data_IF_963648625169
#
_entry.id   IF_963648625169
#
_cell.length_a   1.000
_cell.length_b   1.000
_cell.length_c   1.000
_cell.angle_alpha   90.00
_cell.angle_beta   90.00
_cell.angle_gamma   90.00
#
_symmetry.space_group_name_H-M   'P 1'
#
loop_
_entity.id
_entity.type
_entity.pdbx_description
1 polymer ?
#
# COMPACT_ATOMS: atom_id res chain seq x y z
N UNK A 1 -8.26 27.69 -20.47
CA UNK A 1 -7.97 26.93 -19.29
C UNK A 1 -8.43 27.44 -18.58
N UNK A 2 -9.75 26.99 -18.14
CA UNK A 2 -10.28 27.57 -16.75
C UNK A 2 -11.22 26.51 -16.40
N UNK A 3 -11.16 25.80 -15.00
CA UNK A 3 -11.67 24.80 -14.04
C UNK A 3 -12.51 23.64 -14.13
N UNK A 4 -11.42 22.44 -14.28
CA UNK A 4 -12.01 21.24 -13.42
C UNK A 4 -12.54 21.70 -12.53
N UNK A 5 -13.88 21.69 -12.01
CA UNK A 5 -14.34 21.57 -10.48
C UNK A 5 -14.67 20.52 -10.41
N UNK A 6 -14.01 19.36 -9.57
CA UNK A 6 -14.09 17.75 -9.16
C UNK A 6 -14.43 17.89 -7.75
N UNK A 7 -15.76 18.90 -7.61
CA UNK A 7 -16.60 18.60 -6.21
C UNK A 7 -18.29 18.58 -6.51
N UNK A 8 -18.58 17.39 -5.24
CA UNK A 8 -19.52 17.58 -5.18
C UNK A 8 -20.22 18.86 -4.78
N UNK A 9 -20.19 19.59 -4.71
CA UNK A 9 -20.55 20.72 -4.47
C UNK A 9 -21.42 21.88 -5.42
N UNK A 10 -21.47 21.09 -6.98
CA UNK A 10 -22.30 21.29 -7.86
C UNK A 10 -23.12 20.56 -8.31
N UNK A 11 -23.41 19.43 -7.82
CA UNK A 11 -24.31 18.54 -8.37
C UNK A 11 -26.17 19.32 -7.86
N UNK A 12 -26.89 19.31 -8.67
CA UNK A 12 -28.38 19.29 -9.04
C UNK A 12 -28.71 18.32 -7.82
N UNK A 13 -30.09 18.98 -6.91
CA UNK A 13 -30.62 18.30 -6.48
C UNK A 13 -30.90 16.93 -6.01
N UNK A 14 -31.60 16.67 -7.44
CA UNK A 14 -31.86 15.33 -7.98
C UNK A 14 -30.72 14.14 -8.22
N UNK A 15 -29.03 14.93 -8.88
CA UNK A 15 -27.88 13.88 -9.14
C UNK A 15 -27.49 13.99 -7.18
N UNK A 16 -27.80 14.40 -6.50
CA UNK A 16 -27.60 14.31 -5.24
C UNK A 16 -28.42 13.23 -4.26
N UNK A 17 -29.96 13.20 -4.55
CA UNK A 17 -31.05 12.32 -4.42
C UNK A 17 -30.87 11.13 -4.84
N UNK A 18 -30.36 10.78 -5.80
CA UNK A 18 -29.76 9.83 -6.52
C UNK A 18 -28.48 8.59 -5.95
N UNK A 19 -27.51 9.77 -5.73
CA UNK A 19 -26.17 9.56 -4.93
C UNK A 19 -26.25 9.18 -3.25
N UNK A 20 -27.55 9.79 -2.71
CA UNK A 20 -27.90 9.32 -1.67
C UNK A 20 -28.34 7.76 -1.74
N UNK A 21 -29.63 7.52 -2.91
CA UNK A 21 -30.26 6.44 -2.22
C UNK A 21 -29.58 5.58 -3.28
N UNK A 22 -28.44 5.67 -3.79
CA UNK A 22 -27.10 4.99 -4.02
C UNK A 22 -26.07 4.58 -2.68
N UNK A 23 -26.08 5.28 -1.83
CA UNK A 23 -25.38 4.67 -0.59
C UNK A 23 -24.58 5.76 -0.39
N UNK A 24 -24.28 6.93 -1.58
CA UNK A 24 -23.07 7.89 -1.42
C UNK A 24 -23.50 9.07 -0.57
N UNK A 25 -22.90 9.12 0.62
CA UNK A 25 -22.90 10.49 1.51
C UNK A 25 -21.82 11.56 1.44
N UNK A 26 -22.56 12.56 1.32
CA UNK A 26 -21.25 13.78 0.96
C UNK A 26 -20.83 13.60 2.96
N UNK A 27 -20.20 12.83 3.31
CA UNK A 27 -19.56 12.98 4.76
C UNK A 27 -17.97 13.54 3.87
N UNK A 28 -16.64 13.39 4.93
CA UNK A 28 -15.66 13.75 4.23
C UNK A 28 -15.50 12.34 3.48
N UNK A 29 -14.65 12.70 2.43
CA UNK A 29 -13.94 10.99 1.27
C UNK A 29 -13.25 10.44 2.32
N UNK A 30 -13.57 8.80 2.76
CA UNK A 30 -13.40 8.29 3.60
C UNK A 30 -12.38 8.42 4.46
N UNK A 31 -12.08 9.06 5.54
CA UNK A 31 -11.42 9.57 6.72
C UNK A 31 -9.99 9.13 6.32
N UNK A 32 -8.94 9.70 5.38
CA UNK A 32 -7.79 9.20 4.58
C UNK A 32 -7.47 8.56 5.75
N UNK A 33 -7.39 7.11 6.24
CA UNK A 33 -6.57 7.20 7.26
C UNK A 33 -5.42 7.71 7.14
N UNK A 34 -4.44 7.97 8.01
CA UNK A 34 -2.95 8.23 7.99
C UNK A 34 -1.75 7.30 7.39
N UNK A 35 -1.39 7.82 6.33
CA UNK A 35 -0.65 7.06 5.74
C UNK A 35 0.50 7.20 5.42
N UNK A 36 1.18 6.71 6.32
CA UNK A 36 2.55 7.25 6.88
C UNK A 36 3.59 6.80 5.64
N UNK A 37 3.57 5.62 4.75
CA UNK A 37 4.27 5.39 3.87
C UNK A 37 3.91 6.13 2.80
N UNK A 38 3.15 7.11 2.17
CA UNK A 38 3.05 7.82 1.21
C UNK A 38 4.34 8.68 1.46
N UNK A 39 4.67 9.36 2.37
CA UNK A 39 5.71 10.29 2.37
C UNK A 39 7.57 9.74 2.48
N UNK A 40 6.84 8.19 2.54
CA UNK A 40 8.40 7.10 2.88
C UNK A 40 9.29 7.28 1.25
N UNK A 41 10.39 6.67 1.52
CA UNK A 41 11.38 6.73 0.46
C UNK A 41 11.25 4.48 0.44
N UNK A 42 10.53 4.50 -0.69
CA UNK A 42 10.47 3.14 -0.78
C UNK A 42 11.95 2.47 -1.64
N UNK A 43 13.01 1.25 -1.70
CA UNK A 43 13.52 0.82 -2.64
C UNK A 43 13.25 -0.69 -2.02
N UNK A 44 13.81 -1.74 -2.91
CA UNK A 44 13.79 -3.03 -3.37
C UNK A 44 15.09 -3.47 -3.94
N UNK A 45 15.02 -5.23 -3.54
CA UNK A 45 16.29 -5.77 -3.88
C UNK A 45 16.80 -5.58 -5.42
N UNK A 46 15.67 -5.55 -6.39
CA UNK A 46 16.49 -5.80 -7.72
C UNK A 46 14.65 -5.08 -7.72
N UNK A 47 14.83 -4.65 -9.29
CA UNK A 47 13.86 -3.95 -10.40
C UNK A 47 14.04 -4.63 -11.41
N UNK A 48 12.63 -5.07 -11.84
CA UNK A 48 12.38 -6.02 -13.14
C UNK A 48 11.78 -4.84 -14.45
N UNK A 49 12.37 -4.03 -15.09
CA UNK A 49 12.18 -3.36 -15.94
C UNK A 49 11.73 -1.99 -15.58
N UNK A 50 11.01 -1.48 -15.69
CA UNK A 50 10.57 -0.19 -14.73
C UNK A 50 9.69 -0.27 -13.84
N UNK A 51 9.21 -1.21 -13.21
CA UNK A 51 8.46 -1.44 -12.10
C UNK A 51 8.83 -1.03 -10.65
N UNK A 52 9.18 0.03 -10.56
CA UNK A 52 10.43 0.94 -9.51
C UNK A 52 9.80 0.76 -8.00
N UNK A 53 10.57 0.43 -6.77
CA UNK A 53 9.63 0.63 -5.37
C UNK A 53 8.63 1.63 -5.57
N UNK A 54 8.73 2.85 -6.06
CA UNK A 54 8.24 3.97 -5.25
C UNK A 54 6.53 3.77 -5.82
N UNK A 55 6.09 2.94 -6.90
CA UNK A 55 4.64 2.50 -7.61
C UNK A 55 3.91 2.03 -5.99
N UNK A 56 4.27 1.59 -5.05
CA UNK A 56 3.60 0.67 -4.14
C UNK A 56 3.08 1.96 -3.14
N UNK A 57 3.74 2.95 -3.16
CA UNK A 57 3.36 4.46 -2.39
C UNK A 57 2.63 5.12 -3.04
N UNK A 58 1.98 5.48 -4.59
CA UNK A 58 1.40 6.16 -5.64
C UNK A 58 -0.03 6.40 -5.06
N UNK A 59 -0.71 5.54 -4.53
CA UNK A 59 -1.98 5.68 -4.51
C UNK A 59 -2.97 4.92 -5.71
N UNK A 60 -2.02 4.40 -7.06
CA UNK A 60 -2.86 3.54 -7.81
C UNK A 60 -2.67 2.16 -8.02
N UNK A 61 -3.59 1.34 -7.37
CA UNK A 61 -3.38 -0.13 -7.62
C UNK A 61 -3.90 -0.34 -8.66
N UNK A 62 -3.28 0.01 -10.05
CA UNK A 62 -3.18 -0.28 -11.15
C UNK A 62 -1.19 -0.57 -11.63
N UNK A 63 -0.72 0.17 -11.09
CA UNK A 63 0.62 0.19 -11.33
C UNK A 63 1.45 -0.56 -9.91
N UNK A 64 2.83 -0.92 -10.26
CA UNK A 64 3.11 -2.09 -9.41
C UNK A 64 4.49 -2.00 -9.56
N UNK A 65 4.94 -2.07 -8.25
CA UNK A 65 6.42 -2.38 -7.97
C UNK A 65 6.45 -3.82 -8.31
N UNK A 66 8.04 -4.22 -8.96
CA UNK A 66 8.42 -5.81 -8.98
C UNK A 66 10.00 -5.90 -8.90
N UNK A 67 10.39 -6.29 -7.92
CA UNK A 67 11.75 -7.01 -7.76
C UNK A 67 12.10 -8.09 -9.32
N UNK A 68 13.69 -8.78 -9.33
CA UNK A 68 13.30 -10.21 -9.79
C UNK A 68 13.02 -11.00 -9.16
N UNK A 69 12.94 -12.57 -9.75
CA UNK A 69 13.21 -13.23 -8.89
C UNK A 69 14.30 -13.99 -8.18
N UNK A 70 14.29 -13.75 -6.78
CA UNK A 70 15.67 -13.76 -6.26
C UNK A 70 15.39 -14.46 -4.88
N UNK A 71 16.92 -15.39 -3.83
CA UNK A 71 16.21 -15.59 -2.83
C UNK A 71 16.46 -14.48 -2.02
N UNK A 72 15.47 -14.63 -1.07
CA UNK A 72 15.06 -13.43 -0.02
C UNK A 72 15.32 -11.76 -1.16
N UNK A 73 14.18 -11.94 -2.34
CA UNK A 73 13.85 -10.41 -2.73
C UNK A 73 13.02 -9.85 -1.87
N UNK A 74 13.07 -8.25 -1.48
CA UNK A 74 12.40 -7.76 -0.54
C UNK A 74 12.14 -6.65 -1.57
N UNK A 75 11.06 -5.74 -0.89
CA UNK A 75 10.31 -4.27 -0.67
C UNK A 75 10.83 -3.42 0.06
N UNK A 76 11.30 -2.18 0.66
CA UNK A 76 11.59 -1.92 2.13
C UNK A 76 10.52 0.14 1.61
N UNK A 77 10.37 0.05 2.65
CA UNK A 77 9.75 1.27 2.76
C UNK A 77 10.92 2.42 4.02
N UNK A 78 11.59 3.61 3.64
CA UNK A 78 12.06 4.24 5.31
C UNK A 78 10.69 5.49 5.26
N UNK A 79 10.33 5.55 6.55
CA UNK A 79 9.41 6.12 6.92
C UNK A 79 9.79 8.03 6.85
N UNK A 80 10.95 7.57 6.99
CA UNK A 80 11.95 8.88 7.14
C UNK A 80 12.61 8.84 9.00
N UNK A 81 11.81 8.70 9.93
CA UNK A 81 11.54 9.09 11.29
C UNK A 81 11.13 7.25 12.09
N UNK A 82 11.34 7.28 13.56
CA UNK A 82 10.92 6.16 13.65
C UNK A 82 9.32 6.57 14.35
N UNK A 83 8.48 5.88 13.81
CA UNK A 83 6.94 6.04 13.92
C UNK A 83 6.47 4.91 14.92
N UNK A 84 4.99 5.21 15.12
CA UNK A 84 4.38 3.77 15.90
C UNK A 84 3.47 3.93 14.55
N UNK A 85 3.51 2.13 14.51
CA UNK A 85 2.36 1.75 13.45
C UNK A 85 1.44 0.62 14.45
N UNK A 86 -0.03 0.93 13.81
CA UNK A 86 -0.86 0.01 14.43
C UNK A 86 -1.32 -1.07 13.17
N UNK A 87 -0.78 -0.57 11.62
CA UNK A 87 -1.74 -1.35 11.02
C UNK A 87 -0.77 -1.62 9.41
N UNK A 88 -0.82 -2.41 8.65
CA UNK A 88 -0.23 -1.93 7.61
C UNK A 88 -1.18 -3.03 6.27
N UNK A 89 -1.44 -2.22 5.14
CA UNK A 89 -2.11 -3.02 4.70
C UNK A 89 -1.18 -3.16 3.15
N UNK A 90 -1.32 -4.80 2.34
CA UNK A 90 -0.22 -4.88 1.77
C UNK A 90 -1.03 -5.33 0.27
N UNK A 91 -1.18 -4.70 -0.97
CA UNK A 91 -1.79 -5.03 -1.78
C UNK A 91 -1.17 -5.55 -3.37
N UNK A 92 -1.24 -7.02 -3.31
CA UNK A 92 -0.40 -8.00 -4.13
C UNK A 92 -0.94 -7.48 -5.18
N UNK A 93 0.64 -7.33 -6.29
CA UNK A 93 0.41 -7.25 -8.08
C UNK A 93 -0.83 -8.02 -8.75
N UNK A 94 -1.57 -7.94 -8.96
CA UNK A 94 -2.72 -8.72 -10.33
C UNK A 94 -2.24 -9.77 -10.81
N UNK A 95 -1.49 -9.58 -11.48
CA UNK A 95 -0.61 -10.76 -12.57
C UNK A 95 0.55 -11.46 -11.73
N UNK A 96 1.44 -10.91 -10.86
CA UNK A 96 2.55 -11.52 -10.29
C UNK A 96 2.09 -12.00 -8.93
N UNK A 97 2.71 -12.78 -8.17
CA UNK A 97 2.46 -13.31 -7.04
C UNK A 97 3.51 -12.85 -5.98
N UNK A 98 3.44 -12.45 -4.61
CA UNK A 98 4.38 -12.31 -3.00
C UNK A 98 3.76 -13.70 -2.75
N UNK A 99 4.69 -14.65 -2.09
CA UNK A 99 4.14 -15.56 -0.99
C UNK A 99 4.79 -15.45 -0.04
N UNK A 100 4.43 -16.51 0.61
CA UNK A 100 5.25 -16.92 1.83
C UNK A 100 6.19 -16.17 2.28
N UNK A 101 6.21 -14.56 2.90
CA UNK A 101 6.69 -13.35 2.85
C UNK A 101 6.79 -13.22 4.56
N UNK A 102 7.88 -12.59 5.07
CA UNK A 102 8.30 -11.61 6.43
C UNK A 102 7.77 -10.05 6.33
N UNK A 103 7.40 -9.29 6.85
CA UNK A 103 6.96 -8.47 7.24
C UNK A 103 7.88 -7.95 8.46
N UNK A 104 8.75 -7.45 8.63
CA UNK A 104 10.04 -6.85 9.45
C UNK A 104 10.06 -5.08 9.79
N UNK A 105 9.92 -4.88 10.70
CA UNK A 105 9.74 -3.74 11.21
C UNK A 105 10.95 -3.83 12.59
N UNK A 106 11.30 -2.74 12.93
CA UNK A 106 12.68 -2.76 13.96
C UNK A 106 12.03 -3.33 15.56
N UNK A 107 10.83 -3.92 15.97
CA UNK A 107 10.47 -4.30 16.78
C UNK A 107 9.94 -5.93 16.76
N UNK A 108 10.07 -6.35 15.32
CA UNK A 108 9.78 -7.67 15.47
C UNK A 108 9.37 -8.15 13.83
N UNK A 109 9.23 -9.64 13.32
CA UNK A 109 8.91 -9.78 12.36
C UNK A 109 7.40 -10.87 12.35
N UNK A 110 6.95 -10.33 11.27
CA UNK A 110 5.50 -11.34 11.04
C UNK A 110 5.49 -11.90 10.11
N UNK A 111 5.32 -13.40 10.51
CA UNK A 111 5.06 -14.24 8.82
C UNK A 111 3.97 -14.54 8.64
N UNK A 112 3.68 -14.19 7.06
CA UNK A 112 2.92 -14.54 6.39
C UNK A 112 2.82 -15.51 5.54
N UNK A 113 2.22 -16.67 5.82
CA UNK A 113 2.06 -17.99 4.56
C UNK A 113 0.92 -17.67 3.48
N UNK A 114 1.36 -18.31 2.67
CA UNK A 114 0.49 -18.22 1.52
C UNK A 114 0.63 -17.00 0.73
N UNK A 115 -0.46 -16.80 -0.53
CA UNK A 115 -0.32 -15.31 -1.02
C UNK A 115 -0.84 -14.21 -0.65
N UNK A 116 -0.11 -13.02 -0.74
CA UNK A 116 -0.10 -12.18 -0.65
C UNK A 116 -1.84 -11.72 -1.57
N UNK A 117 -2.53 -10.90 0.03
CA UNK A 117 -4.09 -10.91 -0.63
C UNK A 117 -4.47 -9.31 -1.53
N UNK A 118 -5.36 -9.00 -1.88
CA UNK A 118 -5.14 -7.37 -2.03
C UNK A 118 -6.67 -6.83 -1.36
N UNK A 119 -6.30 -6.30 0.16
CA UNK A 119 -4.82 -6.35 0.46
C UNK A 119 -5.15 -7.44 1.57
N UNK A 120 -3.94 -7.76 1.84
CA UNK A 120 -3.49 -8.38 3.15
C UNK A 120 -3.53 -7.48 4.23
N UNK A 121 -4.22 -7.64 5.39
CA UNK A 121 -3.79 -6.41 6.57
C UNK A 121 -3.44 -7.35 7.80
N UNK A 122 -2.36 -6.39 8.20
CA UNK A 122 -1.74 -7.00 9.58
C UNK A 122 -2.04 -5.89 10.71
N UNK A 123 -2.74 -6.29 11.38
CA UNK A 123 -2.38 -5.50 12.49
C UNK A 123 -1.31 -5.82 13.90
N UNK A 124 -0.73 -4.63 13.90
CA UNK A 124 0.79 -4.66 14.65
C UNK A 124 0.47 -3.55 15.54
N UNK A 125 1.63 -3.81 16.49
CA UNK A 125 1.86 -2.16 17.30
C UNK A 125 3.42 -2.30 17.70
N UNK A 126 4.09 -1.50 16.68
CA UNK A 126 5.35 -1.25 16.40
C UNK A 126 5.29 -0.03 16.38
N UNK A 127 7.18 0.52 17.02
CA UNK A 127 7.90 2.02 16.96
C UNK A 127 9.14 0.79 15.28
N UNK A 128 9.05 1.69 14.45
CA UNK A 128 9.55 0.82 13.34
C UNK A 128 9.71 2.62 12.65
N UNK A 129 10.84 2.85 12.46
CA UNK A 129 11.41 3.71 10.67
C UNK A 129 11.08 3.06 9.68
N UNK A 130 11.38 1.51 9.49
CA UNK A 130 11.37 0.71 8.06
C UNK A 130 10.20 -0.09 8.21
N UNK A 131 9.46 -0.52 7.31
CA UNK A 131 8.81 -1.83 6.86
C UNK A 131 9.36 -2.26 6.24
N UNK A 132 9.76 -3.53 6.10
CA UNK A 132 10.11 -4.74 5.06
C UNK A 132 9.61 -5.70 4.72
N UNK A 133 9.50 -5.96 3.38
CA UNK A 133 8.75 -6.95 3.08
C UNK A 133 9.80 -8.30 2.18
N UNK A 134 9.89 -9.31 2.75
CA UNK A 134 11.14 -9.86 2.25
C UNK A 134 10.39 -11.65 2.32
N UNK A 135 10.25 -12.44 1.28
CA UNK A 135 10.52 -13.37 0.73
C UNK A 135 11.23 -14.55 1.64
N UNK A 136 10.31 -15.37 2.37
CA UNK A 136 11.50 -16.41 3.13
C UNK A 136 11.90 -17.73 2.23
N UNK A 137 12.20 -17.02 0.89
CA UNK A 137 12.85 -18.19 0.34
C UNK A 137 13.19 -17.42 -1.07
N UNK A 138 13.24 -18.47 -2.24
CA UNK A 138 13.27 -17.95 -3.83
C UNK A 138 11.67 -17.38 -4.14
N UNK A 139 11.86 -16.51 -4.48
CA UNK A 139 10.86 -15.63 -4.89
C UNK A 139 10.78 -14.19 -5.42
N UNK A 140 9.68 -13.53 -5.85
CA UNK A 140 9.68 -12.19 -5.39
C UNK A 140 8.75 -11.25 -4.94
N UNK A 141 9.26 -9.91 -5.00
CA UNK A 141 7.99 -9.28 -4.42
C UNK A 141 7.39 -8.27 -5.52
N UNK A 142 5.67 -8.14 -5.46
CA UNK A 142 5.25 -7.70 -6.51
C UNK A 142 3.70 -7.04 -5.81
N UNK A 143 4.04 -6.02 -5.53
CA UNK A 143 3.54 -5.03 -4.87
C UNK A 143 2.63 -4.00 -5.39
N UNK A 144 0.90 -3.86 -5.78
CA UNK A 144 0.07 -2.91 -6.29
C UNK A 144 0.19 -1.20 -5.09
N UNK A 145 0.24 -1.69 -3.75
CA UNK A 145 0.21 -1.03 -2.79
C UNK A 145 0.50 -1.41 -1.25
N UNK A 146 1.42 -0.72 -0.99
CA UNK A 146 1.43 -0.35 0.93
C UNK A 146 1.56 0.60 1.33
N UNK A 147 0.28 0.32 2.18
CA UNK A 147 -0.02 1.17 4.02
C UNK A 147 0.46 1.27 4.70
N UNK A 148 0.21 1.76 5.65
CA UNK A 148 1.15 1.88 6.49
C UNK A 148 0.51 2.92 7.42
N UNK A 149 -0.12 2.54 8.83
CA UNK A 149 -1.08 3.30 9.29
C UNK A 149 -0.35 3.63 11.00
N UNK A 150 -0.80 4.57 11.57
CA UNK A 150 -0.81 4.62 13.12
C UNK A 150 -1.62 4.46 14.18
#
# INVERSE_FOLDING_TARGET
>A
MTDNLTGLDRLPAEALAVAHRAGAHGGPVEQLRTDLARTGTATQSSTEGTAGAALALDGDTNTDTRTLSEAGAWWQVDLGSEQRIRQIEIWNNSSATTADFDVVTDDGTVHVSGKALRPTVLDLDSRTRTVKIVTSGTGRVALSQVLVHP
#
